data_IF_608196392082
#
_entry.id   IF_608196392082
#
_cell.length_a   1.000
_cell.length_b   1.000
_cell.length_c   1.000
_cell.angle_alpha   90.00
_cell.angle_beta   90.00
_cell.angle_gamma   90.00
#
_symmetry.space_group_name_H-M   'P 1'
#
loop_
_entity.id
_entity.type
_entity.pdbx_description
1 polymer ?
#
# COMPACT_ATOMS: atom_id res chain seq x y z
N UNK A 1 6.33 -14.54 -11.48
CA UNK A 1 6.33 -13.55 -10.66
C UNK A 1 5.37 -13.71 -9.59
N UNK A 2 5.89 -14.30 -8.68
CA UNK A 2 5.07 -14.55 -7.30
C UNK A 2 4.84 -13.17 -6.57
N UNK A 3 3.05 -13.09 -7.23
CA UNK A 3 2.14 -11.81 -6.57
C UNK A 3 2.37 -11.92 -5.11
N UNK A 4 3.17 -10.80 -4.18
CA UNK A 4 2.86 -11.01 -3.05
C UNK A 4 1.11 -11.47 -2.62
N UNK A 5 1.45 -12.53 -1.62
CA UNK A 5 0.07 -12.61 -0.95
C UNK A 5 -0.26 -11.76 -0.13
N UNK A 6 -0.93 -10.32 -0.20
CA UNK A 6 -1.02 -9.23 1.19
C UNK A 6 -2.60 -9.60 1.42
N UNK A 7 -2.69 -9.86 2.53
CA UNK A 7 -4.03 -9.88 3.22
C UNK A 7 -4.44 -8.72 3.61
N UNK A 8 -5.56 -7.91 2.58
CA UNK A 8 -6.32 -6.91 2.68
C UNK A 8 -7.27 -6.77 4.26
N UNK A 9 -7.76 -7.88 4.97
CA UNK A 9 -8.51 -7.69 5.93
C UNK A 9 -7.76 -6.92 6.77
N UNK A 10 -6.82 -7.23 6.82
CA UNK A 10 -5.71 -6.30 7.87
C UNK A 10 -5.79 -4.71 7.53
N UNK A 11 -5.75 -4.32 6.46
CA UNK A 11 -5.77 -3.02 5.63
C UNK A 11 -6.57 -1.77 6.26
N UNK A 12 -5.94 -0.92 6.47
CA UNK A 12 -7.20 0.29 6.36
C UNK A 12 -8.11 0.40 5.38
N UNK A 13 -9.61 0.50 5.86
CA UNK A 13 -10.30 0.87 4.95
C UNK A 13 -10.71 1.80 4.11
N UNK A 14 -9.35 2.70 3.84
CA UNK A 14 -9.35 3.20 2.77
C UNK A 14 -7.92 3.32 2.13
N UNK A 15 -7.11 2.44 2.69
CA UNK A 15 -6.19 1.44 1.78
C UNK A 15 -6.18 1.18 0.12
N UNK A 16 -5.61 1.88 -0.71
CA UNK A 16 -5.65 1.36 -2.33
C UNK A 16 -4.75 0.66 -2.43
N UNK A 17 -3.43 1.06 -1.99
CA UNK A 17 -1.92 -0.28 -2.35
C UNK A 17 -1.53 -0.40 -1.25
N UNK A 18 -0.38 -1.54 -1.74
CA UNK A 18 0.82 -1.86 -0.76
C UNK A 18 1.44 -1.60 -1.38
N UNK A 19 2.69 -0.99 -0.74
CA UNK A 19 4.20 -1.31 -1.39
C UNK A 19 5.29 -1.43 -0.29
N UNK A 20 6.11 -1.87 -0.53
CA UNK A 20 7.70 -2.35 0.10
C UNK A 20 8.62 -0.88 -0.11
N UNK A 21 8.77 -0.16 0.91
CA UNK A 21 9.96 0.81 0.51
C UNK A 21 11.62 0.38 0.71
N UNK A 22 12.28 1.03 -0.02
CA UNK A 22 13.89 0.43 0.11
C UNK A 22 14.33 -0.18 1.58
N UNK A 23 13.75 0.61 2.46
CA UNK A 23 14.24 -0.06 3.90
C UNK A 23 13.92 -1.19 4.30
N UNK A 24 12.61 -1.80 3.47
CA UNK A 24 12.36 -3.01 3.31
C UNK A 24 11.39 -3.28 4.34
N UNK A 25 10.71 -2.19 4.56
CA UNK A 25 9.17 -1.85 5.33
C UNK A 25 8.09 -1.78 4.52
N UNK A 26 7.20 -2.43 4.49
CA UNK A 26 5.77 -2.33 4.03
C UNK A 26 4.81 -0.92 4.72
N UNK A 27 4.10 -0.67 3.77
CA UNK A 27 3.13 0.42 3.66
C UNK A 27 1.85 0.60 3.30
N UNK A 28 0.55 0.33 3.57
CA UNK A 28 -0.85 0.69 3.17
C UNK A 28 -0.53 2.44 2.42
N UNK A 29 -0.97 2.89 1.72
CA UNK A 29 -1.58 3.80 0.75
C UNK A 29 -2.47 4.43 0.38
N UNK A 30 -3.48 4.77 1.55
CA UNK A 30 -4.32 5.09 1.48
C UNK A 30 -4.28 6.56 0.73
N UNK A 31 -6.26 6.41 -0.12
CA UNK A 31 -6.16 7.50 -1.03
C UNK A 31 -7.14 8.98 -0.09
N UNK A 32 -6.43 9.75 0.04
CA UNK A 32 -7.31 11.12 0.72
C UNK A 32 -8.59 10.91 0.40
N UNK A 33 -9.44 10.76 1.45
CA UNK A 33 -11.15 10.87 1.69
C UNK A 33 -11.32 12.58 1.70
N UNK A 34 -11.22 13.48 0.58
CA UNK A 34 -11.20 14.48 0.90
C UNK A 34 -11.62 14.85 -0.59
N UNK A 35 -12.87 15.37 -0.52
CA UNK A 35 -13.81 15.66 -1.73
C UNK A 35 -12.79 16.47 -2.49
N UNK A 36 -13.28 16.89 -3.81
CA UNK A 36 -11.78 17.03 -4.94
C UNK A 36 -11.65 18.72 -5.16
N UNK A 37 -11.69 19.15 -4.55
CA UNK A 37 -11.32 20.82 -3.74
C UNK A 37 -9.80 20.82 -3.51
N UNK A 38 -9.14 20.39 -3.34
CA UNK A 38 -7.46 20.43 -3.60
C UNK A 38 -6.65 19.84 -3.74
N UNK A 39 -5.84 20.30 -4.92
CA UNK A 39 -4.67 19.97 -5.46
C UNK A 39 -3.62 18.62 -4.93
N UNK A 40 -3.57 18.94 -3.46
CA UNK A 40 -2.91 18.08 -2.44
C UNK A 40 -3.16 16.34 -2.75
N UNK A 41 -2.25 15.61 -3.29
CA UNK A 41 -2.13 14.26 -3.42
C UNK A 41 -1.69 13.72 -2.31
N UNK A 42 -2.20 14.13 -0.81
CA UNK A 42 -1.50 13.07 0.44
C UNK A 42 -1.60 11.85 0.84
N UNK A 43 -1.30 10.93 0.16
CA UNK A 43 -1.17 9.73 0.75
C UNK A 43 -0.81 9.64 1.93
N UNK A 44 -1.97 8.65 2.88
CA UNK A 44 -1.79 8.99 3.89
C UNK A 44 -0.93 7.51 3.66
N UNK A 45 0.10 7.09 4.70
CA UNK A 45 1.14 6.15 4.46
C UNK A 45 1.04 5.46 5.92
N UNK A 46 0.52 4.40 5.82
CA UNK A 46 -0.03 3.67 7.22
C UNK A 46 1.59 2.70 7.48
N UNK A 47 2.16 2.42 8.28
CA UNK A 47 2.88 0.86 8.28
C UNK A 47 1.72 -0.71 8.30
N UNK A 48 2.46 -1.09 7.14
CA UNK A 48 1.61 -2.72 6.62
C UNK A 48 2.84 -3.48 7.65
N UNK A 49 2.31 -4.89 7.26
CA UNK A 49 3.08 -5.42 7.29
C UNK A 49 3.94 -6.44 6.12
N UNK A 50 5.09 -6.99 6.00
CA UNK A 50 5.82 -7.11 4.96
C UNK A 50 5.25 -8.00 4.50
N UNK A 51 4.52 -9.09 4.84
CA UNK A 51 4.08 -10.30 4.25
C UNK A 51 4.68 -11.19 3.42
N UNK A 52 6.09 -11.82 3.95
CA UNK A 52 7.08 -11.85 3.60
C UNK A 52 8.05 -11.64 2.41
N UNK A 53 7.46 -10.92 1.84
CA UNK A 53 7.85 -10.30 0.54
C UNK A 53 9.19 -9.94 0.23
N UNK A 54 9.70 -11.16 -0.03
CA UNK A 54 11.42 -10.96 -0.58
C UNK A 54 12.03 -10.94 -1.48
N UNK A 55 10.91 -9.78 -2.58
CA UNK A 55 10.75 -9.57 -3.94
C UNK A 55 12.04 -8.63 -3.88
N UNK A 56 11.89 -7.85 -5.16
CA UNK A 56 12.39 -6.76 -5.12
C UNK A 56 11.06 -5.21 -4.68
N UNK A 57 11.46 -4.88 -3.84
CA UNK A 57 10.78 -3.42 -3.49
C UNK A 57 10.30 -2.63 -4.96
N UNK A 58 10.71 -2.58 -5.69
CA UNK A 58 10.37 -1.60 -6.73
C UNK A 58 9.94 -2.46 -7.64
N UNK A 59 9.18 -3.67 -7.48
CA UNK A 59 7.85 -4.72 -7.87
C UNK A 59 6.71 -4.92 -6.99
N UNK A 60 6.86 -4.36 -5.67
CA UNK A 60 5.82 -4.95 -4.60
C UNK A 60 4.59 -3.91 -4.98
N UNK A 61 4.75 -2.58 -5.80
CA UNK A 61 3.27 -2.08 -5.79
C UNK A 61 2.15 -2.87 -5.88
N UNK A 62 1.22 -3.32 -5.13
CA UNK A 62 -0.18 -4.15 -5.54
C UNK A 62 -1.50 -2.85 -4.93
N UNK A 63 -2.09 -3.01 -6.08
CA UNK A 63 -3.38 -2.53 -5.76
C UNK A 63 -4.54 -3.39 -5.47
N UNK A 64 -5.05 -2.84 -4.29
CA UNK A 64 -6.61 -3.85 -3.64
C UNK A 64 -7.62 -4.14 -4.74
N UNK A 65 -8.06 -5.64 -4.85
CA UNK A 65 -8.71 -5.87 -5.36
C UNK A 65 -9.62 -5.19 -5.30
N UNK A 66 -10.67 -5.06 -6.14
CA UNK A 66 -12.22 -4.54 -5.99
C UNK A 66 -13.12 -5.69 -5.48
#
# INVERSE_FOLDING_TARGET
MDEPEIDWEVAPKNARWWAMDADGRAYWYSMPDIKPFTDFWGVDMVEAPAFEFGGDWRMSLVERPT
#
